data_IF_455650654622
#
_entry.id   IF_455650654622
#
_cell.length_a   1.000
_cell.length_b   1.000
_cell.length_c   1.000
_cell.angle_alpha   90.00
_cell.angle_beta   90.00
_cell.angle_gamma   90.00
#
_symmetry.space_group_name_H-M   'P 1'
#
loop_
_entity.id
_entity.type
_entity.pdbx_description
1 polymer ?
#
# COMPACT_ATOMS: atom_id res chain seq x y z
N UNK A 1 -8.29 -12.00 -9.30
CA UNK A 1 -9.50 -10.69 -9.69
C UNK A 1 -9.21 -9.97 -8.05
N UNK A 2 -9.64 -9.16 -7.95
CA UNK A 2 -9.34 -8.27 -7.35
C UNK A 2 -10.67 -7.80 -6.08
N UNK A 3 -10.46 -7.16 -4.96
CA UNK A 3 -11.93 -7.24 -4.27
C UNK A 3 -12.54 -5.64 -4.63
N UNK A 4 -13.70 -5.82 -5.01
CA UNK A 4 -14.69 -5.12 -5.57
C UNK A 4 -15.12 -3.49 -4.54
N UNK A 5 -14.84 -4.28 -3.06
CA UNK A 5 -15.06 -2.87 -1.95
C UNK A 5 -14.00 -2.07 -1.56
N UNK A 6 -12.64 -2.23 -2.61
CA UNK A 6 -11.47 -2.04 -2.01
C UNK A 6 -11.43 -0.56 -2.51
N UNK A 7 -11.61 1.02 -2.15
CA UNK A 7 -11.31 1.95 -2.65
C UNK A 7 -9.93 2.45 -3.22
N UNK A 8 -8.42 1.55 -3.19
CA UNK A 8 -7.25 1.78 -3.91
C UNK A 8 -7.32 0.34 -4.20
N UNK A 9 -6.81 0.25 -5.70
CA UNK A 9 -6.35 -1.63 -5.84
C UNK A 9 -5.57 -1.13 -7.23
N UNK A 10 -4.06 -1.96 -7.05
CA UNK A 10 -3.48 -2.18 -8.17
C UNK A 10 -3.57 -3.94 -8.71
N UNK A 11 -3.74 -3.49 -10.04
CA UNK A 11 -3.23 -4.81 -11.20
C UNK A 11 -1.84 -5.16 -11.31
N UNK A 12 -1.25 -5.76 -10.87
CA UNK A 12 0.62 -5.76 -11.08
C UNK A 12 0.75 -7.49 -11.62
N UNK A 13 2.19 -7.57 -12.59
CA UNK A 13 2.78 -8.55 -12.69
C UNK A 13 4.00 -8.55 -11.51
N UNK A 14 4.36 -10.13 -11.67
CA UNK A 14 5.41 -10.19 -10.64
C UNK A 14 6.97 -10.00 -11.55
N UNK A 15 7.56 -9.00 -11.27
CA UNK A 15 8.61 -8.28 -11.60
C UNK A 15 9.94 -9.42 -11.31
N UNK A 16 9.59 -9.45 -9.93
CA UNK A 16 11.24 -10.18 -9.10
C UNK A 16 10.88 -10.75 -8.15
N UNK A 17 11.00 -12.03 -7.89
CA UNK A 17 11.05 -12.78 -6.72
C UNK A 17 12.26 -12.82 -5.82
N UNK A 18 12.46 -12.62 -4.62
CA UNK A 18 13.50 -12.93 -4.22
C UNK A 18 13.46 -13.66 -2.48
N UNK A 19 13.47 -14.89 -2.32
CA UNK A 19 14.09 -15.60 -1.44
C UNK A 19 14.73 -15.07 -0.24
N UNK A 20 14.24 -14.72 0.62
CA UNK A 20 15.05 -14.79 2.27
C UNK A 20 15.25 -15.56 3.07
N UNK A 21 16.41 -16.06 2.90
CA UNK A 21 17.20 -17.36 3.37
C UNK A 21 17.62 -17.55 4.60
N UNK A 22 17.37 -18.49 5.76
CA UNK A 22 18.36 -18.72 7.20
C UNK A 22 19.50 -18.97 6.75
N UNK A 23 20.77 -19.24 7.35
CA UNK A 23 22.36 -19.41 7.30
C UNK A 23 22.15 -21.26 6.76
N UNK A 24 21.51 -21.79 7.18
CA UNK A 24 20.95 -23.32 6.40
C UNK A 24 20.67 -23.06 4.81
N UNK A 25 20.19 -22.00 4.35
CA UNK A 25 19.73 -21.82 3.14
C UNK A 25 18.14 -22.05 3.07
N UNK A 26 17.73 -22.70 3.82
CA UNK A 26 15.91 -22.86 3.83
C UNK A 26 14.81 -21.08 3.95
N UNK A 27 14.08 -21.19 2.79
CA UNK A 27 13.60 -20.18 2.84
C UNK A 27 12.54 -19.17 4.16
N UNK A 28 13.03 -18.13 4.40
CA UNK A 28 12.48 -18.00 6.05
C UNK A 28 11.05 -17.18 5.67
N UNK A 29 11.68 -16.27 4.15
CA UNK A 29 10.38 -15.55 3.71
C UNK A 29 10.45 -14.99 2.32
N UNK A 30 9.56 -14.54 1.88
CA UNK A 30 9.18 -14.12 0.18
C UNK A 30 9.01 -12.74 0.37
N UNK A 31 10.10 -11.97 -0.62
CA UNK A 31 10.08 -10.71 -1.27
C UNK A 31 9.86 -10.31 -2.68
N UNK A 32 8.19 -10.34 -2.49
CA UNK A 32 8.09 -9.94 -3.66
C UNK A 32 8.20 -8.22 -4.45
N UNK A 33 8.67 -8.26 -5.70
CA UNK A 33 8.68 -7.02 -6.01
C UNK A 33 7.91 -7.01 -7.44
N UNK A 34 6.77 -6.32 -7.43
CA UNK A 34 5.75 -6.01 -8.24
C UNK A 34 5.39 -4.58 -9.58
N UNK A 35 5.30 -4.62 -10.48
CA UNK A 35 5.19 -3.77 -11.43
C UNK A 35 3.69 -3.16 -11.99
N UNK A 36 3.39 -2.17 -11.37
CA UNK A 36 2.11 -1.73 -11.53
C UNK A 36 1.42 -1.51 -12.99
N UNK A 37 0.49 -2.07 -13.70
CA UNK A 37 0.25 -2.05 -15.13
C UNK A 37 -1.29 -0.88 -14.91
N UNK A 38 -1.90 -1.38 -13.50
CA UNK A 38 -3.25 -0.13 -13.33
C UNK A 38 -3.19 0.13 -12.52
N UNK A 39 -4.13 1.21 -12.39
CA UNK A 39 -4.37 1.84 -10.90
C UNK A 39 -5.99 1.75 -10.78
N UNK A 40 -6.55 1.64 -9.94
CA UNK A 40 -8.20 2.00 -9.80
C UNK A 40 -8.35 2.29 -8.36
N UNK A 41 -9.00 3.91 -8.55
CA UNK A 41 -9.18 4.62 -7.73
C UNK A 41 -10.63 4.99 -7.73
N UNK A 42 -11.22 4.44 -6.43
CA UNK A 42 -12.73 5.26 -6.31
C UNK A 42 -12.88 6.79 -6.52
N UNK A 43 -13.53 7.63 -7.01
CA UNK A 43 -13.98 8.83 -7.42
C UNK A 43 -14.07 9.65 -5.94
N UNK A 44 -13.98 8.83 -5.06
CA UNK A 44 -14.21 9.92 -3.55
C UNK A 44 -13.04 10.00 -3.45
N UNK A 45 -11.72 9.11 -3.46
CA UNK A 45 -10.56 8.96 -2.80
C UNK A 45 -9.32 9.92 -3.55
N UNK A 46 -9.67 9.92 -4.68
CA UNK A 46 -8.44 10.96 -5.87
C UNK A 46 -9.35 11.58 -6.75
N UNK A 47 -8.23 12.79 -5.90
CA UNK A 47 -8.95 14.07 -6.51
C UNK A 47 -8.39 14.53 -8.08
N UNK A 48 -9.16 14.57 -9.10
CA UNK A 48 -8.79 14.15 -10.48
C UNK A 48 -8.56 15.56 -10.92
N UNK A 49 -7.93 16.44 -10.48
CA UNK A 49 -6.68 18.11 -10.77
C UNK A 49 -5.99 17.39 -10.48
N UNK A 50 -5.29 17.19 -8.88
CA UNK A 50 -3.94 17.20 -8.80
C UNK A 50 -3.62 15.37 -8.46
N UNK A 51 -4.51 14.73 -8.56
CA UNK A 51 -4.07 13.04 -8.98
C UNK A 51 -3.37 12.57 -7.24
N UNK A 52 -3.73 13.58 -6.44
CA UNK A 52 -3.29 13.15 -5.08
C UNK A 52 -4.62 12.39 -4.51
N UNK A 53 -4.52 11.55 -3.36
CA UNK A 53 -5.58 10.68 -2.59
C UNK A 53 -5.54 11.62 -1.67
N UNK A 54 -6.81 11.37 -1.37
CA UNK A 54 -7.64 12.18 0.01
C UNK A 54 -7.04 11.03 1.19
N UNK A 55 -5.89 11.29 1.74
CA UNK A 55 -5.84 10.13 2.60
C UNK A 55 -7.22 9.41 3.99
N UNK A 56 -8.17 11.14 4.36
CA UNK A 56 -9.05 10.88 4.95
C UNK A 56 -10.22 10.60 4.49
N UNK A 57 -10.27 10.42 3.25
CA UNK A 57 -11.62 10.00 2.52
C UNK A 57 -11.03 8.38 2.38
N UNK A 58 -9.74 7.90 1.88
CA UNK A 58 -9.18 6.84 1.91
C UNK A 58 -9.58 5.87 3.22
N UNK A 59 -9.52 6.68 4.36
CA UNK A 59 -9.84 6.17 6.24
C UNK A 59 -8.84 5.20 5.84
N UNK A 60 -7.49 4.67 5.46
CA UNK A 60 -6.51 3.14 5.92
C UNK A 60 -6.18 2.69 6.98
N UNK A 61 -6.53 1.60 7.49
CA UNK A 61 -5.84 0.79 8.20
C UNK A 61 -4.63 0.36 8.52
N UNK A 62 -4.02 0.56 9.79
CA UNK A 62 -2.36 0.19 10.15
C UNK A 62 -2.45 -1.53 10.68
N UNK A 63 -1.82 -2.03 10.44
CA UNK A 63 -1.57 -3.17 11.48
C UNK A 63 -0.65 -2.80 12.45
N UNK A 64 -0.74 -3.66 13.54
CA UNK A 64 -0.11 -3.06 15.20
C UNK A 64 0.21 -4.85 15.25
N UNK A 65 0.86 -4.86 16.51
CA UNK A 65 1.41 -6.43 16.92
C UNK A 65 -0.19 -6.89 17.65
N UNK A 66 0.08 -8.28 17.33
CA UNK A 66 -1.01 -9.00 17.37
C UNK A 66 -2.17 -8.92 16.72
N UNK A 67 -3.14 -8.66 17.39
CA UNK A 67 -4.66 -8.81 16.38
C UNK A 67 -5.29 -7.47 16.53
N UNK A 68 -4.51 -6.30 17.05
CA UNK A 68 -4.73 -4.85 16.71
C UNK A 68 -4.01 -4.10 15.61
N UNK A 69 -4.83 -2.91 15.61
CA UNK A 69 -5.17 -2.08 14.22
C UNK A 69 -4.87 -0.92 14.72
N UNK A 70 -4.56 0.35 14.19
CA UNK A 70 -4.40 1.86 14.08
C UNK A 70 -5.54 2.60 13.10
N UNK A 71 -6.28 3.58 12.92
CA UNK A 71 -6.70 3.92 12.14
C UNK A 71 -5.65 4.90 11.45
N UNK A 72 -6.25 5.90 10.33
CA UNK A 72 -5.12 7.36 9.83
C UNK A 72 -5.42 8.37 11.22
N UNK A 73 -4.11 8.56 11.57
CA UNK A 73 -3.48 9.74 12.77
C UNK A 73 -3.55 10.97 12.56
N UNK A 74 -3.31 11.50 13.41
CA UNK A 74 -3.39 13.40 13.18
C UNK A 74 -2.54 13.29 11.89
N UNK A 75 -2.52 14.21 10.51
CA UNK A 75 -2.03 14.81 9.66
C UNK A 75 -1.03 16.20 9.89
N UNK A 76 0.03 16.69 9.47
CA UNK A 76 0.71 17.91 9.37
C UNK A 76 1.63 18.13 8.49
N UNK A 77 1.69 19.44 7.96
CA UNK A 77 2.61 19.40 6.80
C UNK A 77 3.73 19.92 7.65
N UNK A 78 4.86 19.63 7.23
CA UNK A 78 6.57 20.23 7.26
C UNK A 78 7.20 20.58 6.53
N UNK A 79 7.30 21.66 5.89
CA UNK A 79 7.98 22.35 4.70
C UNK A 79 9.37 21.92 5.01
N UNK A 80 9.68 20.74 3.63
CA UNK A 80 11.21 20.74 3.52
C UNK A 80 12.18 21.76 4.00
N UNK A 81 13.03 21.58 4.70
CA UNK A 81 14.21 22.82 5.37
C UNK A 81 15.05 23.01 3.75
N UNK A 82 15.84 24.07 3.89
CA UNK A 82 16.81 24.64 2.83
C UNK A 82 17.93 23.91 3.27
#
# INVERSE_FOLDING_TARGET
PGLQAARVRFETKLYQYVPIRNADGDILTDLFILEVHRFHFADTVLDPTTLHIDPTALAPIARLAGPTYAELGRTFTLRRPK
#
